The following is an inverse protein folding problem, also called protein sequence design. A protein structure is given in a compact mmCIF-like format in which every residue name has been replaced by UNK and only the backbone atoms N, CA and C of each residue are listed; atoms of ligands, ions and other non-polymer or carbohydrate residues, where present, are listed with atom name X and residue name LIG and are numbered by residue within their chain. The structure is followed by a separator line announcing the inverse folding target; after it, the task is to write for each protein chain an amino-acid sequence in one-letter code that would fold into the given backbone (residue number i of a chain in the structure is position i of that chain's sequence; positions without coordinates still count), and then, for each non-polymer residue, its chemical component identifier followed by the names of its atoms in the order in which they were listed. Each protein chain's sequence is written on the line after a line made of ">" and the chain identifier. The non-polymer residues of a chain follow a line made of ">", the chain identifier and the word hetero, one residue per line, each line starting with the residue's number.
data_IF_577384627872
#
_entry.id   IF_577384627872
#
_cell.length_a   1.000
_cell.length_b   1.000
_cell.length_c   1.000
_cell.angle_alpha   90.00
_cell.angle_beta   90.00
_cell.angle_gamma   90.00
#
_symmetry.space_group_name_H-M   'P 1'
#
loop_
_entity.id
_entity.type
_entity.pdbx_description
1 polymer ?
#
# COMPACT_ATOMS: atom_id res chain seq x y z
N UNK A 1 20.83 -25.90 -23.30
CA UNK A 1 20.74 -26.33 -21.36
C UNK A 1 19.53 -27.72 -21.66
N UNK A 2 19.56 -28.55 -20.69
CA UNK A 2 18.31 -29.13 -20.97
C UNK A 2 17.12 -28.98 -20.19
N UNK A 3 16.15 -29.46 -20.37
CA UNK A 3 14.65 -28.88 -19.24
C UNK A 3 14.66 -28.64 -18.07
N UNK A 4 15.31 -30.45 -17.47
CA UNK A 4 15.69 -30.47 -16.43
C UNK A 4 16.55 -29.02 -15.57
N UNK A 5 17.75 -29.06 -16.45
CA UNK A 5 18.83 -28.14 -15.84
C UNK A 5 18.29 -26.83 -16.13
N UNK A 6 17.37 -26.26 -16.50
CA UNK A 6 16.49 -25.42 -16.58
C UNK A 6 15.68 -24.77 -15.47
N UNK A 7 14.66 -26.03 -15.17
CA UNK A 7 14.31 -26.14 -14.05
C UNK A 7 14.98 -25.86 -12.30
N UNK A 8 16.10 -26.98 -12.55
CA UNK A 8 16.86 -27.08 -11.16
C UNK A 8 17.10 -25.25 -11.10
N UNK A 9 17.84 -24.80 -11.93
CA UNK A 9 18.61 -23.38 -11.50
C UNK A 9 17.20 -22.31 -11.46
N UNK A 10 15.66 -22.26 -12.45
CA UNK A 10 15.03 -21.63 -11.65
C UNK A 10 14.47 -21.33 -10.60
N UNK A 11 14.33 -22.94 -10.21
CA UNK A 11 14.05 -23.10 -8.23
C UNK A 11 14.68 -22.42 -7.61
N UNK A 12 16.25 -22.66 -8.15
CA UNK A 12 17.45 -21.41 -6.88
C UNK A 12 17.27 -20.40 -6.92
N UNK A 13 16.97 -19.70 -7.96
CA UNK A 13 16.49 -18.24 -8.44
C UNK A 13 15.41 -17.42 -7.95
N UNK A 14 14.19 -18.82 -8.56
CA UNK A 14 13.39 -18.28 -7.21
C UNK A 14 13.50 -18.36 -5.92
N UNK A 15 14.02 -18.71 -5.17
CA UNK A 15 14.45 -19.29 -3.98
C UNK A 15 15.03 -18.14 -3.56
N UNK A 16 15.75 -17.83 -3.96
CA UNK A 16 16.90 -16.28 -3.94
C UNK A 16 16.23 -14.79 -4.12
N UNK A 17 15.05 -15.23 -5.02
CA UNK A 17 14.06 -13.79 -5.22
C UNK A 17 14.50 -13.07 -6.20
N UNK A 18 15.58 -13.62 -7.21
CA UNK A 18 17.13 -13.07 -7.99
C UNK A 18 16.04 -13.24 -9.59
N UNK A 19 14.91 -12.01 -9.76
CA UNK A 19 13.97 -12.79 -10.37
C UNK A 19 14.26 -11.87 -12.06
N UNK A 20 15.79 -10.98 -11.78
CA UNK A 20 16.17 -9.86 -13.15
C UNK A 20 17.06 -11.29 -13.88
N UNK A 21 17.53 -12.55 -12.64
CA UNK A 21 18.65 -13.24 -13.34
C UNK A 21 17.76 -14.38 -13.98
N UNK A 22 16.60 -15.10 -13.53
CA UNK A 22 15.40 -16.09 -14.34
C UNK A 22 15.28 -15.31 -15.32
N UNK A 23 14.87 -14.18 -15.43
CA UNK A 23 14.45 -13.41 -16.75
C UNK A 23 15.36 -13.82 -17.73
N UNK A 24 16.51 -13.43 -17.53
CA UNK A 24 17.93 -13.83 -18.75
C UNK A 24 17.88 -14.91 -18.76
N UNK A 25 17.82 -15.55 -18.12
CA UNK A 25 17.88 -17.03 -18.32
C UNK A 25 16.94 -17.38 -18.57
N UNK A 26 15.63 -16.99 -18.71
CA UNK A 26 14.51 -17.95 -19.43
C UNK A 26 14.24 -16.80 -21.13
N UNK A 27 14.93 -16.04 -21.16
CA UNK A 27 14.70 -15.29 -22.41
C UNK A 27 15.87 -15.93 -23.50
N UNK A 28 17.17 -16.09 -22.76
CA UNK A 28 18.30 -16.97 -23.20
C UNK A 28 17.39 -18.50 -24.11
N UNK A 29 16.89 -18.85 -23.14
CA UNK A 29 16.59 -20.48 -23.24
C UNK A 29 15.27 -20.69 -24.62
N UNK A 30 14.26 -19.28 -24.35
CA UNK A 30 13.40 -19.18 -25.27
C UNK A 30 13.62 -19.01 -26.60
N UNK A 31 14.62 -18.12 -26.96
CA UNK A 31 15.69 -17.74 -27.71
C UNK A 31 15.87 -19.31 -28.79
N UNK A 32 15.86 -20.35 -28.45
CA UNK A 32 16.36 -21.42 -29.25
C UNK A 32 15.09 -22.46 -28.93
N UNK A 33 14.15 -22.35 -27.99
CA UNK A 33 12.92 -23.06 -27.50
C UNK A 33 11.20 -22.14 -27.53
N UNK A 34 10.74 -21.44 -28.65
CA UNK A 34 9.78 -20.43 -27.99
C UNK A 34 8.72 -21.27 -27.88
N UNK A 35 8.46 -22.04 -28.41
CA UNK A 35 7.30 -23.12 -28.23
C UNK A 35 7.06 -24.03 -27.33
N UNK A 36 8.38 -23.82 -25.86
CA UNK A 36 8.49 -24.71 -24.55
C UNK A 36 7.45 -24.21 -23.59
N UNK A 37 6.10 -24.64 -23.62
CA UNK A 37 5.22 -24.25 -22.58
C UNK A 37 5.26 -23.88 -21.55
N UNK A 38 6.13 -24.97 -20.43
CA UNK A 38 6.59 -24.73 -19.28
C UNK A 38 7.73 -23.55 -19.02
N UNK A 39 8.43 -23.20 -20.11
CA UNK A 39 9.39 -22.23 -20.01
C UNK A 39 8.39 -20.81 -19.90
N UNK A 40 7.51 -20.82 -20.95
CA UNK A 40 6.90 -19.64 -21.60
C UNK A 40 5.72 -19.03 -19.97
N UNK A 41 5.53 -19.94 -18.95
CA UNK A 41 4.95 -19.87 -17.95
C UNK A 41 5.85 -19.78 -16.80
N UNK A 42 7.05 -20.51 -16.77
CA UNK A 42 8.20 -19.62 -15.84
C UNK A 42 8.24 -18.14 -16.16
N UNK A 43 8.61 -17.85 -17.37
CA UNK A 43 8.87 -16.29 -18.05
C UNK A 43 7.70 -15.40 -17.53
N UNK A 44 6.62 -15.86 -17.66
CA UNK A 44 5.28 -15.09 -17.14
C UNK A 44 5.26 -14.91 -15.58
N UNK A 45 5.71 -16.42 -14.93
CA UNK A 45 5.48 -16.09 -13.44
C UNK A 45 6.96 -14.90 -13.01
N UNK A 46 8.05 -15.20 -14.22
CA UNK A 46 8.97 -14.20 -13.57
C UNK A 46 8.79 -12.38 -13.79
N UNK A 47 8.00 -12.59 -14.90
CA UNK A 47 7.20 -11.42 -15.11
C UNK A 47 6.48 -10.49 -14.02
N UNK A 48 5.83 -11.49 -13.58
CA UNK A 48 4.96 -11.40 -12.51
C UNK A 48 5.51 -10.69 -11.26
N UNK A 49 6.37 -11.15 -10.40
CA UNK A 49 7.30 -11.58 -9.76
C UNK A 49 8.45 -10.09 -9.71
N UNK A 50 9.00 -9.99 -11.52
CA UNK A 50 9.72 -8.91 -11.75
C UNK A 50 8.97 -7.47 -11.63
N UNK A 51 7.64 -7.29 -11.22
CA UNK A 51 6.28 -5.69 -11.77
C UNK A 51 6.33 -5.42 -13.38
N UNK A 52 6.23 -6.07 -14.32
CA UNK A 52 6.38 -6.40 -15.69
C UNK A 52 4.78 -6.69 -16.04
N UNK A 53 3.90 -6.42 -15.21
CA UNK A 53 2.50 -7.12 -15.01
C UNK A 53 1.77 -7.01 -16.48
N UNK A 54 2.03 -6.06 -17.25
CA UNK A 54 1.72 -5.71 -18.36
C UNK A 54 1.80 -6.74 -19.63
N UNK A 55 3.25 -6.79 -19.19
CA UNK A 55 3.99 -8.11 -20.33
C UNK A 55 3.16 -9.62 -20.07
N UNK A 56 3.19 -9.64 -19.10
CA UNK A 56 2.92 -11.05 -18.15
C UNK A 56 1.53 -11.58 -19.25
N UNK A 57 0.66 -9.78 -18.93
CA UNK A 57 -0.78 -10.03 -19.46
C UNK A 57 -0.49 -10.34 -20.77
N UNK A 58 -0.16 -10.06 -21.77
CA UNK A 58 0.02 -9.56 -23.16
C UNK A 58 0.62 -11.28 -23.77
N UNK A 59 1.22 -12.09 -22.56
CA UNK A 59 1.42 -13.64 -22.93
C UNK A 59 0.89 -14.44 -22.61
N UNK A 60 0.26 -14.18 -21.69
CA UNK A 60 -0.85 -15.02 -20.76
C UNK A 60 -2.06 -15.60 -21.56
N UNK A 61 -2.56 -14.34 -22.36
CA UNK A 61 -3.57 -14.77 -23.32
C UNK A 61 -3.19 -15.57 -24.30
N UNK A 62 -2.29 -15.95 -25.21
CA UNK A 62 -2.24 -16.95 -26.25
C UNK A 62 -2.14 -18.01 -25.91
N UNK A 63 -1.42 -18.31 -24.46
CA UNK A 63 -1.14 -19.78 -23.80
C UNK A 63 -2.56 -20.12 -23.39
N UNK A 64 -3.26 -19.24 -22.94
CA UNK A 64 -4.82 -19.46 -22.60
C UNK A 64 -5.36 -20.22 -23.40
N UNK A 65 -5.77 -19.66 -24.73
CA UNK A 65 -5.88 -20.00 -26.25
C UNK A 65 -5.58 -21.09 -27.16
N UNK A 66 -4.47 -21.53 -26.21
CA UNK A 66 -3.34 -22.80 -27.04
C UNK A 66 -3.93 -23.67 -26.22
N UNK A 67 -4.04 -23.47 -24.81
CA UNK A 67 -4.52 -24.87 -23.83
C UNK A 67 -5.32 -24.18 -22.92
N UNK A 68 -6.38 -24.12 -23.12
CA UNK A 68 -7.63 -23.24 -22.17
C UNK A 68 -7.80 -24.24 -20.99
N UNK A 69 -7.86 -25.95 -20.99
CA UNK A 69 -8.24 -26.33 -19.90
C UNK A 69 -6.61 -27.23 -19.07
N UNK A 70 -5.93 -26.16 -19.34
CA UNK A 70 -3.85 -26.74 -18.32
C UNK A 70 -3.89 -26.28 -17.39
N UNK A 71 -4.08 -26.24 -15.99
CA UNK A 71 -4.36 -26.32 -15.07
C UNK A 71 -3.43 -24.75 -14.61
N UNK A 72 -2.27 -25.53 -15.12
CA UNK A 72 -0.85 -24.46 -14.54
C UNK A 72 -1.00 -23.26 -15.78
N UNK A 73 -1.84 -22.98 -16.65
CA UNK A 73 -2.23 -21.80 -17.21
C UNK A 73 -3.34 -20.92 -16.97
N UNK A 74 -4.37 -21.88 -16.60
CA UNK A 74 -5.54 -21.15 -15.73
C UNK A 74 -4.93 -20.56 -14.36
N UNK A 75 -4.32 -21.50 -13.98
CA UNK A 75 -3.84 -20.67 -12.30
C UNK A 75 -2.93 -19.60 -12.57
N UNK A 76 -2.26 -19.20 -13.37
CA UNK A 76 -1.08 -18.45 -13.34
C UNK A 76 -1.58 -16.72 -14.42
N UNK A 77 -2.88 -17.75 -15.31
CA UNK A 77 -4.25 -16.65 -15.84
C UNK A 77 -4.67 -16.04 -14.99
N UNK A 78 -4.93 -16.47 -14.34
CA UNK A 78 -5.94 -16.24 -12.66
C UNK A 78 -4.58 -15.31 -11.71
N UNK A 79 -3.61 -15.63 -11.49
CA UNK A 79 -2.56 -14.37 -10.53
C UNK A 79 -2.54 -13.70 -11.42
N UNK A 80 -1.90 -13.24 -12.95
CA UNK A 80 -2.09 -12.13 -13.84
C UNK A 80 -3.42 -11.60 -13.97
N UNK A 81 -4.62 -11.49 -13.71
CA UNK A 81 -5.84 -10.89 -13.87
C UNK A 81 -5.60 -10.82 -12.25
N UNK A 82 -5.67 -10.93 -11.34
CA UNK A 82 -5.71 -10.52 -9.60
C UNK A 82 -4.63 -9.62 -9.73
N UNK A 83 -3.83 -9.68 -9.92
CA UNK A 83 -2.46 -8.57 -10.55
C UNK A 83 -3.09 -7.44 -11.39
N UNK A 84 -4.20 -8.00 -12.30
CA UNK A 84 -4.67 -6.56 -13.03
C UNK A 84 -6.15 -5.79 -12.15
N UNK A 85 -6.32 -6.37 -11.15
CA UNK A 85 -7.24 -5.51 -10.62
C UNK A 85 -8.90 -5.86 -11.22
N UNK A 86 -8.62 -7.25 -12.11
CA UNK A 86 -9.91 -8.20 -12.75
C UNK A 86 -10.37 -9.39 -11.68
N UNK A 87 -10.64 -8.87 -10.05
CA UNK A 87 -10.74 -10.29 -9.62
C UNK A 87 -11.85 -11.27 -10.10
N UNK A 88 -12.89 -11.00 -10.73
CA UNK A 88 -14.04 -11.64 -11.37
C UNK A 88 -13.51 -12.24 -12.28
N UNK A 89 -12.20 -11.72 -13.16
CA UNK A 89 -11.73 -12.84 -13.95
C UNK A 89 -11.20 -13.99 -13.37
N UNK A 90 -10.39 -13.77 -12.40
CA UNK A 90 -9.76 -15.01 -11.29
C UNK A 90 -10.64 -15.87 -10.83
N UNK A 91 -11.77 -14.90 -10.15
CA UNK A 91 -12.35 -15.81 -9.55
C UNK A 91 -13.26 -17.23 -10.58
N UNK A 92 -13.33 -16.75 -11.53
CA UNK A 92 -14.14 -17.62 -12.94
C UNK A 92 -12.79 -18.62 -12.91
N UNK A 93 -11.49 -18.49 -13.19
CA UNK A 93 -10.51 -19.53 -13.56
C UNK A 93 -10.33 -20.26 -12.21
N UNK A 94 -10.19 -19.29 -10.80
CA UNK A 94 -10.26 -20.73 -10.15
C UNK A 94 -11.73 -21.59 -9.62
N UNK A 95 -12.76 -21.37 -10.01
CA UNK A 95 -14.06 -21.85 -10.08
C UNK A 95 -13.26 -22.72 -11.27
N UNK A 96 -12.87 -22.81 -12.61
CA UNK A 96 -12.87 -23.91 -13.60
C UNK A 96 -11.87 -24.67 -12.94
N UNK A 97 -10.67 -24.18 -12.18
CA UNK A 97 -9.75 -25.41 -11.60
C UNK A 97 -9.91 -26.14 -10.56
N UNK A 98 -11.13 -25.62 -9.65
CA UNK A 98 -12.03 -26.57 -8.27
C UNK A 98 -13.17 -27.23 -9.20
N UNK A 99 -13.47 -27.10 -10.43
CA UNK A 99 -14.27 -28.12 -10.94
C UNK A 99 -13.24 -28.85 -12.01
N UNK A 100 -11.98 -28.49 -12.00
CA UNK A 100 -11.43 -29.98 -13.13
C UNK A 100 -11.12 -30.50 -11.57
N UNK A 101 -10.29 -30.30 -10.50
CA UNK A 101 -9.78 -30.83 -9.80
C UNK A 101 -10.58 -30.28 -7.79
N UNK A 102 -11.35 -30.81 -7.26
CA UNK A 102 -12.07 -30.15 -6.11
C UNK A 102 -11.37 -31.08 -4.96
N UNK A 103 -10.42 -31.42 -4.82
CA UNK A 103 -8.95 -31.68 -3.93
C UNK A 103 -8.03 -30.71 -4.06
N UNK A 104 -7.64 -30.17 -5.24
CA UNK A 104 -6.89 -28.99 -5.34
C UNK A 104 -6.69 -27.66 -4.25
N UNK A 105 -6.09 -28.04 -3.45
CA UNK A 105 -6.26 -26.85 -2.08
C UNK A 105 -5.95 -25.59 -2.13
N UNK A 106 -4.85 -25.40 -3.42
CA UNK A 106 -4.38 -24.32 -4.15
C UNK A 106 -5.34 -23.60 -4.96
N UNK A 107 -6.06 -23.97 -5.55
CA UNK A 107 -7.58 -23.38 -6.01
C UNK A 107 -8.86 -22.51 -5.06
N UNK A 108 -8.59 -23.32 -3.82
CA UNK A 108 -9.29 -22.96 -3.41
C UNK A 108 -9.06 -21.18 -2.35
N UNK A 109 -7.50 -21.34 -2.01
CA UNK A 109 -6.39 -20.08 -1.83
C UNK A 109 -7.05 -19.10 -2.84
N UNK A 110 -6.71 -19.47 -4.34
CA UNK A 110 -6.38 -18.76 -5.16
C UNK A 110 -8.30 -17.78 -5.68
N UNK A 111 -9.24 -18.96 -5.32
CA UNK A 111 -10.27 -18.15 -5.07
C UNK A 111 -10.89 -17.27 -4.42
N UNK A 112 -10.05 -17.34 -2.83
CA UNK A 112 -10.34 -16.76 -1.71
C UNK A 112 -9.20 -15.52 -1.81
N UNK A 113 -8.21 -15.42 -2.74
CA UNK A 113 -7.81 -14.19 -3.18
C UNK A 113 -8.36 -13.16 -3.87
N UNK A 114 -9.08 -13.69 -4.47
CA UNK A 114 -9.95 -13.23 -6.00
C UNK A 114 -11.37 -12.38 -4.90
N UNK A 115 -11.39 -13.28 -4.06
CA UNK A 115 -12.09 -12.75 -2.81
C UNK A 115 -12.38 -11.37 -2.06
N UNK A 116 -10.59 -11.71 -1.76
CA UNK A 116 -10.47 -10.58 -1.10
C UNK A 116 -9.98 -9.19 -1.92
N UNK A 117 -9.94 -9.42 -3.07
CA UNK A 117 -9.63 -8.05 -3.70
C UNK A 117 -11.46 -7.40 -4.53
N UNK A 118 -12.10 -8.75 -4.13
CA UNK A 118 -13.90 -8.22 -4.14
C UNK A 118 -13.69 -7.38 -2.43
N UNK A 119 -13.29 -7.38 -1.73
CA UNK A 119 -13.39 -7.16 -0.19
C UNK A 119 -14.92 -8.83 0.30
N UNK A 120 -14.52 -9.57 -0.24
CA UNK A 120 -16.02 -10.50 0.43
C UNK A 120 -14.76 -11.03 1.49
N UNK A 121 -14.59 -10.82 2.13
CA UNK A 121 -13.76 -11.30 3.05
C UNK A 121 -14.23 -12.82 3.99
N UNK A 122 -15.70 -12.90 4.13
CA UNK A 122 -16.25 -14.00 4.68
C UNK A 122 -16.11 -15.25 3.94
N UNK A 123 -16.84 -14.82 2.03
CA UNK A 123 -16.11 -16.00 1.23
C UNK A 123 -15.17 -15.96 1.38
N UNK A 124 -14.00 -14.96 1.03
CA UNK A 124 -12.35 -15.76 1.42
C UNK A 124 -12.18 -16.35 2.63
N UNK A 125 -12.61 -16.19 3.48
CA UNK A 125 -12.48 -16.92 4.54
C UNK A 125 -12.97 -18.70 4.53
N UNK A 126 -14.15 -18.47 4.07
CA UNK A 126 -14.99 -20.27 3.60
C UNK A 126 -14.27 -20.82 2.81
N UNK A 127 -13.38 -19.86 1.65
CA UNK A 127 -12.68 -20.88 0.76
C UNK A 127 -11.20 -20.99 1.44
N UNK A 128 -11.07 -20.24 2.16
CA UNK A 128 -9.62 -20.76 3.05
C UNK A 128 -9.81 -22.16 3.96
N UNK A 129 -11.11 -21.90 4.31
CA UNK A 129 -11.63 -23.43 5.21
C UNK A 129 -11.39 -24.68 4.58
N UNK A 130 -12.00 -24.16 3.25
CA UNK A 130 -12.29 -25.54 1.88
C UNK A 130 -10.60 -26.37 2.03
N UNK A 131 -9.87 -24.96 1.22
CA UNK A 131 -8.46 -25.45 1.18
C UNK A 131 -8.14 -26.55 2.73
N UNK A 132 -7.72 -25.45 3.67
CA UNK A 132 -7.65 -26.04 4.95
C UNK A 132 -7.99 -27.69 5.11
N UNK A 133 -9.21 -27.78 5.16
CA UNK A 133 -9.84 -28.84 5.17
C UNK A 133 -9.23 -30.35 4.44
N UNK A 134 -8.64 -29.44 2.84
CA UNK A 134 -8.42 -30.71 2.18
C UNK A 134 -6.99 -30.73 2.47
N UNK A 135 -5.89 -29.66 2.68
CA UNK A 135 -4.86 -29.59 3.54
C UNK A 135 -4.62 -28.88 4.27
N UNK A 136 -4.53 -29.48 5.81
CA UNK A 136 -4.44 -28.57 6.93
C UNK A 136 -2.97 -27.99 7.02
N UNK A 137 -1.74 -28.40 5.81
CA UNK A 137 -0.58 -27.92 6.38
C UNK A 137 -0.51 -26.85 5.14
N UNK A 138 -1.41 -26.41 4.18
CA UNK A 138 -1.08 -25.66 3.58
C UNK A 138 -1.01 -23.99 3.88
N UNK A 139 0.39 -23.55 3.95
CA UNK A 139 0.95 -22.63 4.60
C UNK A 139 0.20 -21.41 3.88
N UNK A 140 0.43 -21.27 2.80
CA UNK A 140 -0.46 -20.09 1.96
C UNK A 140 -1.85 -19.63 2.58
N UNK A 141 -2.90 -21.14 2.75
CA UNK A 141 -3.72 -20.97 3.03
C UNK A 141 -3.89 -20.69 4.59
N UNK A 142 -3.20 -20.60 5.46
CA UNK A 142 -2.48 -20.94 6.67
C UNK A 142 -2.39 -19.38 6.92
N UNK A 143 -1.27 -18.63 6.28
CA UNK A 143 -0.96 -17.16 6.45
C UNK A 143 -2.18 -16.06 5.97
N UNK A 144 -3.06 -16.74 4.79
CA UNK A 144 -4.41 -15.60 4.01
C UNK A 144 -4.86 -15.67 5.16
N UNK A 145 -5.33 -16.84 5.93
CA UNK A 145 -6.54 -16.87 7.27
C UNK A 145 -6.38 -15.96 8.23
N UNK A 146 -4.72 -16.12 8.77
CA UNK A 146 -4.42 -14.98 9.91
C UNK A 146 -4.78 -13.85 9.07
N UNK A 147 -4.41 -13.11 7.71
CA UNK A 147 -3.72 -12.35 7.66
C UNK A 147 -5.72 -11.55 7.58
N UNK A 148 -6.48 -12.17 6.97
CA UNK A 148 -8.01 -11.89 7.19
C UNK A 148 -8.89 -11.91 8.33
N UNK A 149 -8.42 -13.33 9.08
CA UNK A 149 -8.98 -12.92 10.40
C UNK A 149 -8.47 -11.81 11.38
N UNK A 150 -7.29 -11.32 11.21
CA UNK A 150 -7.16 -10.07 12.39
C UNK A 150 -7.44 -9.10 11.56
N UNK A 151 -7.78 -9.23 10.39
CA UNK A 151 -7.99 -7.77 9.76
C UNK A 151 -9.25 -7.50 10.24
N UNK A 152 -10.19 -8.60 10.06
CA UNK A 152 -11.57 -8.23 10.79
C UNK A 152 -11.91 -8.54 11.99
N UNK A 153 -10.81 -9.08 12.96
CA UNK A 153 -10.67 -9.03 14.59
C UNK A 153 -11.12 -10.32 15.05
N UNK A 154 -11.28 -11.28 14.15
CA UNK A 154 -11.53 -12.37 14.57
C UNK A 154 -11.18 -13.38 15.63
N UNK A 155 -11.58 -13.87 17.16
CA UNK A 155 -10.87 -13.71 18.02
C UNK A 155 -10.10 -15.62 18.10
N UNK A 156 -10.64 -16.33 16.98
CA UNK A 156 -9.84 -17.43 16.37
C UNK A 156 -8.56 -17.34 15.70
N UNK A 157 -7.85 -15.77 15.50
CA UNK A 157 -6.71 -15.43 14.52
C UNK A 157 -5.94 -15.57 15.47
N UNK A 158 -5.67 -15.80 16.87
CA UNK A 158 -4.57 -16.22 17.30
C UNK A 158 -4.16 -17.13 17.65
N UNK A 159 -5.46 -18.32 17.44
CA UNK A 159 -4.99 -19.72 17.81
C UNK A 159 -4.31 -20.50 16.11
N UNK A 160 -4.92 -19.93 14.96
CA UNK A 160 -4.55 -20.13 13.78
C UNK A 160 -2.93 -19.17 13.71
N UNK A 161 -2.70 -18.47 14.36
CA UNK A 161 -1.20 -17.79 14.12
C UNK A 161 -0.19 -18.93 15.31
N UNK A 162 -0.68 -19.73 16.35
CA UNK A 162 0.12 -20.74 17.30
C UNK A 162 0.04 -21.99 16.30
N UNK A 163 -0.83 -22.50 15.99
CA UNK A 163 -0.72 -23.41 14.85
C UNK A 163 -0.14 -23.15 13.82
N UNK A 164 -0.13 -22.46 12.86
CA UNK A 164 0.98 -22.08 11.82
C UNK A 164 2.09 -22.14 12.17
N UNK A 165 2.59 -21.32 13.26
CA UNK A 165 4.13 -21.19 13.87
C UNK A 165 4.00 -22.96 14.65
N UNK A 166 3.15 -23.92 14.72
CA UNK A 166 4.07 -25.35 15.44
C UNK A 166 4.38 -25.82 14.24
N UNK A 167 3.33 -25.33 13.26
CA UNK A 167 3.86 -26.71 11.62
C UNK A 167 4.95 -26.18 10.85
N UNK A 168 5.15 -24.93 10.82
CA UNK A 168 6.63 -23.86 10.52
C UNK A 168 7.18 -23.13 11.71
N UNK A 169 7.69 -23.27 12.31
CA UNK A 169 8.45 -22.28 13.30
C UNK A 169 8.67 -21.21 12.39
N UNK A 170 9.30 -21.68 11.40
CA UNK A 170 10.40 -20.48 10.80
C UNK A 170 9.62 -19.84 9.53
N UNK A 171 8.45 -20.19 9.47
CA UNK A 171 7.86 -19.30 8.39
C UNK A 171 7.69 -17.94 8.14
N UNK A 172 8.68 -17.41 7.61
CA UNK A 172 8.88 -15.37 7.75
C UNK A 172 7.48 -14.99 7.65
N UNK A 173 6.53 -15.27 6.76
CA UNK A 173 5.19 -14.63 6.53
C UNK A 173 4.27 -15.11 7.58
N UNK A 174 4.13 -16.44 8.53
CA UNK A 174 3.53 -16.50 9.55
C UNK A 174 3.94 -15.61 11.04
N UNK A 175 5.25 -15.50 10.65
CA UNK A 175 5.67 -14.71 11.61
C UNK A 175 5.53 -12.84 11.55
N UNK A 176 5.50 -12.52 10.49
CA UNK A 176 5.93 -11.28 10.23
C UNK A 176 3.57 -11.15 10.13
N UNK A 177 2.71 -11.88 9.59
CA UNK A 177 1.36 -12.14 9.86
C UNK A 177 1.20 -11.30 11.76
N UNK A 178 1.86 -12.33 12.32
CA UNK A 178 1.56 -12.25 13.52
C UNK A 178 1.82 -10.83 14.15
N UNK A 179 3.13 -10.49 13.60
CA UNK A 179 3.83 -8.82 13.94
C UNK A 179 3.14 -7.83 13.79
N UNK A 180 2.20 -7.89 12.39
CA UNK A 180 0.65 -7.48 12.03
C UNK A 180 0.18 -7.24 12.90
N UNK A 181 -0.92 -8.51 13.25
CA UNK A 181 -1.87 -8.36 14.60
C UNK A 181 -1.43 -7.77 15.92
N UNK A 182 0.12 -7.77 16.53
CA UNK A 182 0.12 -7.10 17.47
C UNK A 182 0.22 -5.82 16.82
N UNK A 183 0.92 -5.60 16.16
CA UNK A 183 0.46 -3.98 15.30
C UNK A 183 -0.65 -3.50 15.85
N UNK A 184 -1.89 -4.19 14.95
CA UNK A 184 -3.42 -4.11 14.77
C UNK A 184 -3.54 -3.79 16.59
N UNK A 185 -3.44 -4.70 17.25
CA UNK A 185 -3.36 -4.37 18.85
C UNK A 185 -2.98 -3.03 19.18
N UNK A 186 -2.02 -2.69 18.97
CA UNK A 186 -1.43 -1.58 19.29
C UNK A 186 0.12 -1.82 20.31
N UNK A 187 0.44 -2.82 20.40
CA UNK A 187 1.84 -3.96 21.32
C UNK A 187 2.59 -3.25 19.89
N UNK A 188 3.01 -2.31 19.41
CA UNK A 188 4.22 -1.88 18.66
C UNK A 188 5.18 -2.82 19.39
N UNK A 189 5.89 -2.10 20.15
CA UNK A 189 7.06 -2.59 20.61
C UNK A 189 7.54 -4.31 20.35
N UNK A 190 6.41 -5.41 20.94
CA UNK A 190 6.32 -6.66 20.19
C UNK A 190 6.14 -6.86 19.10
N UNK A 191 5.51 -6.21 18.43
CA UNK A 191 4.93 -6.37 16.26
C UNK A 191 6.96 -5.73 16.21
N UNK A 192 7.38 -5.11 16.64
CA UNK A 192 8.84 -4.28 15.87
C UNK A 192 9.55 -5.92 16.09
N UNK A 193 9.69 -6.45 17.45
CA UNK A 193 10.82 -7.42 17.33
C UNK A 193 10.42 -8.85 16.76
N UNK A 194 8.79 -8.95 16.35
CA UNK A 194 8.41 -10.09 15.88
C UNK A 194 8.92 -10.16 14.40
N UNK A 195 8.28 -8.27 13.87
CA UNK A 195 8.88 -8.11 12.10
C UNK A 195 10.25 -8.11 12.30
N UNK A 196 11.11 -7.48 13.01
CA UNK A 196 12.61 -7.98 12.74
C UNK A 196 12.99 -9.47 12.90
N UNK A 197 12.08 -10.17 13.47
CA UNK A 197 12.36 -11.98 13.41
C UNK A 197 12.68 -12.29 11.94
N UNK A 198 11.00 -12.17 11.60
CA UNK A 198 10.35 -12.43 10.07
C UNK A 198 11.63 -11.90 9.09
N UNK A 199 11.87 -10.27 9.04
CA UNK A 199 12.75 -10.04 8.48
C UNK A 199 14.53 -10.44 8.28
N UNK A 200 14.96 -10.67 9.39
CA UNK A 200 16.18 -12.03 9.33
C UNK A 200 16.00 -13.82 8.93
N UNK A 201 15.11 -13.60 8.93
CA UNK A 201 14.63 -14.87 8.12
C UNK A 201 14.44 -14.88 6.61
N UNK A 202 13.50 -13.98 6.18
CA UNK A 202 13.62 -13.45 4.80
C UNK A 202 13.47 -11.94 4.85
N UNK A 203 14.52 -11.92 4.00
CA UNK A 203 15.03 -10.10 4.07
C UNK A 203 13.82 -9.50 2.86
N UNK A 204 13.39 -10.25 1.96
CA UNK A 204 12.13 -9.90 0.70
C UNK A 204 11.06 -10.03 1.35
N UNK A 205 10.70 -10.55 2.11
CA UNK A 205 8.96 -10.94 2.98
C UNK A 205 8.32 -9.45 2.74
N UNK A 206 7.74 -9.27 2.13
CA UNK A 206 6.81 -7.78 1.31
C UNK A 206 6.00 -7.50 2.63
N UNK A 207 5.55 -8.53 3.23
CA UNK A 207 4.31 -8.08 4.03
C UNK A 207 5.52 -7.45 5.90
N UNK A 208 6.43 -8.39 5.62
CA UNK A 208 7.39 -8.08 6.94
C UNK A 208 7.81 -7.06 6.90
N UNK A 209 8.22 -6.61 5.65
CA UNK A 209 8.88 -4.96 5.11
C UNK A 209 7.73 -4.42 5.53
N UNK A 210 6.27 -4.03 5.27
CA UNK A 210 5.48 -3.56 5.27
C UNK A 210 5.05 -3.32 6.26
N UNK A 211 4.75 -4.12 6.97
CA UNK A 211 3.78 -4.03 8.41
C UNK A 211 5.39 -3.86 9.78
N UNK A 212 6.48 -3.36 9.30
CA UNK A 212 7.89 -3.18 10.20
C UNK A 212 8.02 -1.83 9.87
N UNK A 213 7.42 -1.43 8.17
CA UNK A 213 7.63 0.50 8.42
C UNK A 213 6.54 0.94 8.95
N UNK A 214 5.25 -0.13 8.68
CA UNK A 214 4.33 0.45 9.55
C UNK A 214 4.06 0.92 10.78
N UNK A 215 4.78 -0.36 11.63
CA UNK A 215 4.99 -0.39 12.85
C UNK A 215 6.32 0.80 13.85
N UNK A 216 7.51 0.84 12.74
CA UNK A 216 8.12 2.07 13.21
C UNK A 216 7.49 3.38 13.59
N UNK A 217 6.85 3.76 12.09
CA UNK A 217 5.77 4.91 12.26
C UNK A 217 4.83 5.08 13.37
N UNK A 218 4.27 3.59 14.00
CA UNK A 218 3.46 4.14 14.95
C UNK A 218 3.98 4.13 16.48
N UNK A 219 5.72 4.19 16.34
CA UNK A 219 6.25 4.69 17.33
C UNK A 219 5.26 5.92 17.94
N UNK A 220 5.51 6.71 16.85
CA UNK A 220 4.71 7.97 16.69
C UNK A 220 2.98 8.13 17.12
N UNK A 221 2.45 8.36 18.55
CA UNK A 221 1.22 8.40 18.64
C UNK A 221 -0.15 9.00 17.77
N UNK A 222 0.46 9.75 17.13
CA UNK A 222 -0.58 10.83 15.93
C UNK A 222 -0.81 9.40 14.72
N UNK A 223 0.69 9.02 14.62
CA UNK A 223 0.49 7.78 13.68
C UNK A 223 -0.23 6.71 13.79
N UNK A 224 -0.51 6.34 15.53
CA UNK A 224 -1.36 4.92 15.83
C UNK A 224 -2.82 5.42 15.31
N UNK A 225 -2.72 6.60 15.63
CA UNK A 225 -4.45 7.21 15.37
C UNK A 225 -4.98 7.00 14.23
N UNK A 226 -3.87 7.46 13.18
CA UNK A 226 -4.01 7.40 11.90
C UNK A 226 -4.38 6.02 10.93
N UNK A 227 -3.19 5.56 11.74
CA UNK A 227 -2.94 3.73 11.30
C UNK A 227 -4.36 3.44 11.63
N UNK A 228 -5.36 3.06 12.64
CA UNK A 228 -6.43 2.75 13.87
C UNK A 228 -7.73 3.28 12.36
N UNK A 229 -7.42 4.35 11.96
CA UNK A 229 -8.34 5.59 10.74
C UNK A 229 -8.56 4.32 9.69
N UNK A 230 -7.24 4.18 9.18
CA UNK A 230 -7.44 3.64 8.33
C UNK A 230 -7.57 1.97 7.91
N UNK A 231 -7.43 1.33 8.66
CA UNK A 231 -7.58 0.06 9.34
C UNK A 231 -9.14 -0.05 9.40
N UNK A 232 -9.87 0.74 10.20
CA UNK A 232 -11.10 0.68 9.85
C UNK A 232 -11.96 1.26 8.61
N UNK A 233 -11.62 2.04 8.38
CA UNK A 233 -12.09 3.15 6.65
C UNK A 233 -12.01 2.02 5.56
N UNK A 234 -10.83 0.65 5.90
CA UNK A 234 -10.57 -0.16 4.91
C UNK A 234 -11.07 -0.94 4.70
N UNK A 235 -12.45 -1.91 6.01
CA UNK A 235 -13.03 -2.75 6.02
C UNK A 235 -14.79 -2.17 5.55
N UNK A 236 -14.85 -0.73 5.27
CA UNK A 236 -15.95 -0.55 5.10
C UNK A 236 -15.75 -0.13 3.38
N UNK A 237 -16.75 -0.24 2.45
CA UNK A 237 -17.38 -0.13 1.37
C UNK A 237 -16.94 1.41 0.81
N UNK A 238 -16.89 1.80 -0.38
CA UNK A 238 -16.51 2.76 -0.64
C UNK A 238 -17.49 3.84 -0.33
N UNK A 239 -18.92 3.47 -0.86
CA UNK A 239 -20.15 4.29 -0.25
C UNK A 239 -20.40 4.56 1.65
N UNK A 240 -20.39 3.57 2.32
CA UNK A 240 -19.63 3.64 3.50
C UNK A 240 -18.67 4.77 4.32
N UNK A 241 -17.94 4.73 3.41
CA UNK A 241 -16.27 5.64 3.90
C UNK A 241 -16.48 6.81 3.37
N UNK A 242 -17.30 7.07 2.54
CA UNK A 242 -17.69 8.67 1.67
C UNK A 242 -18.55 9.24 2.87
N UNK A 243 -19.57 8.38 3.10
CA UNK A 243 -20.68 8.50 4.46
C UNK A 243 -19.90 9.19 5.62
N UNK A 244 -18.63 8.47 5.84
CA UNK A 244 -18.03 9.12 7.29
C UNK A 244 -17.64 9.86 6.84
N UNK A 245 -17.07 10.53 6.20
CA UNK A 245 -16.29 11.77 5.46
C UNK A 245 -16.63 13.10 5.36
N UNK A 246 -18.40 12.66 4.69
CA UNK A 246 -19.85 13.53 4.58
C UNK A 246 -20.10 13.55 5.95
N UNK A 247 -20.23 12.76 7.08
CA UNK A 247 -20.95 12.91 8.51
C UNK A 247 -20.06 14.14 8.73
N UNK A 248 -18.53 13.73 8.89
CA UNK A 248 -17.99 13.92 9.73
C UNK A 248 -17.36 15.83 8.97
N UNK A 249 -17.72 16.17 8.10
CA UNK A 249 -17.92 17.83 7.64
C UNK A 249 -19.43 18.19 7.98
N UNK A 250 -20.40 17.24 7.92
CA UNK A 250 -21.58 17.84 8.30
C UNK A 250 -21.77 18.46 9.96
N UNK A 251 -20.67 17.22 11.27
CA UNK A 251 -20.82 17.64 12.20
C UNK A 251 -19.75 18.56 12.18
N UNK A 252 -18.36 18.76 11.74
CA UNK A 252 -17.83 20.15 11.89
C UNK A 252 -18.63 21.55 11.21
N UNK A 253 -19.55 21.25 10.65
CA UNK A 253 -19.86 22.40 9.75
C UNK A 253 -21.29 23.17 10.95
N UNK A 254 -21.58 22.03 11.53
CA UNK A 254 -22.93 22.02 12.69
C UNK A 254 -22.48 22.97 13.92
N UNK A 255 -21.18 22.13 14.43
CA UNK A 255 -20.47 22.75 15.56
C UNK A 255 -19.73 23.58 15.35
N UNK A 256 -19.20 24.77 14.15
CA UNK A 256 -18.79 26.03 14.11
C UNK A 256 -20.45 26.97 14.42
N UNK A 257 -21.39 26.51 13.63
CA UNK A 257 -22.25 27.25 13.48
C UNK A 257 -23.08 27.25 14.96
N UNK A 258 -23.23 26.11 15.89
CA UNK A 258 -23.26 26.46 17.30
C UNK A 258 -22.64 27.31 17.82
N UNK A 259 -21.01 27.35 17.41
CA UNK A 259 -20.19 28.35 18.26
C UNK A 259 -19.84 29.26 17.93
N UNK A 260 -20.96 29.86 16.60
CA UNK A 260 -21.09 31.37 16.34
C UNK A 260 -21.86 32.10 16.68
N UNK A 261 -23.10 31.25 17.05
CA UNK A 261 -24.82 31.29 17.16
C UNK A 261 -24.25 31.62 18.96
N UNK A 262 -23.96 31.21 19.50
CA UNK A 262 -23.78 30.97 20.91
C UNK A 262 -22.18 31.40 21.59
N UNK A 263 -21.42 32.37 21.72
CA UNK A 263 -20.40 32.91 22.29
C UNK A 263 -20.02 32.22 23.54
N UNK A 264 -20.97 32.11 24.40
CA UNK A 264 -20.23 31.19 25.33
C UNK A 264 -20.19 29.92 25.43
N UNK A 265 -20.60 28.86 24.20
CA UNK A 265 -20.17 27.81 24.35
C UNK A 265 -18.71 27.53 23.07
N UNK A 266 -18.30 29.07 22.63
CA UNK A 266 -17.61 29.13 21.60
C UNK A 266 -15.95 28.55 22.11
N UNK A 267 -15.89 28.60 23.59
CA UNK A 267 -14.56 28.74 24.12
C UNK A 267 -13.96 26.91 23.68
N UNK A 268 -15.24 26.19 23.87
CA UNK A 268 -15.21 25.01 23.85
C UNK A 268 -15.15 24.47 23.02
N UNK A 269 -16.12 24.97 21.65
CA UNK A 269 -16.15 24.15 20.75
C UNK A 269 -15.14 24.80 19.27
N UNK A 270 -14.41 25.88 19.51
CA UNK A 270 -13.50 26.21 18.55
C UNK A 270 -12.25 25.04 18.53
N UNK A 271 -11.91 24.71 19.60
CA UNK A 271 -10.92 23.84 19.71
C UNK A 271 -10.90 22.36 19.10
N UNK A 272 -12.27 21.73 19.51
CA UNK A 272 -12.64 20.94 18.58
C UNK A 272 -13.01 20.79 17.00
N UNK A 273 -13.43 21.90 16.82
CA UNK A 273 -13.18 22.82 15.25
C UNK A 273 -11.71 22.60 14.60
N UNK A 274 -11.33 23.12 15.54
CA UNK A 274 -9.82 23.35 15.05
C UNK A 274 -8.50 21.77 14.70
N UNK A 275 -9.37 20.96 16.06
CA UNK A 275 -8.41 19.66 16.61
C UNK A 275 -9.21 18.50 14.84
N UNK A 276 -10.53 18.93 15.26
CA UNK A 276 -10.95 18.12 13.47
C UNK A 276 -10.31 18.39 12.19
N UNK A 277 -10.45 19.56 11.91
CA UNK A 277 -9.76 19.91 10.85
C UNK A 277 -7.91 19.65 10.60
N UNK A 278 -7.13 19.94 11.90
CA UNK A 278 -6.02 19.46 12.34
C UNK A 278 -5.52 17.98 11.93
N UNK A 279 -6.59 17.05 12.34
CA UNK A 279 -6.62 15.85 12.11
C UNK A 279 -6.96 15.16 10.63
N UNK A 280 -7.86 15.68 9.90
CA UNK A 280 -8.06 15.98 8.52
C UNK A 280 -6.98 16.03 7.32
N UNK A 281 -5.97 17.21 7.99
CA UNK A 281 -4.84 17.39 7.38
C UNK A 281 -3.52 16.75 7.43
N UNK A 282 -3.93 15.85 9.00
CA UNK A 282 -2.74 14.92 9.21
C UNK A 282 -2.79 13.94 8.35
N UNK A 283 -4.26 13.19 7.77
CA UNK A 283 -4.59 13.01 7.04
C UNK A 283 -3.82 12.63 5.17
N UNK A 284 -2.80 13.93 5.11
CA UNK A 284 -2.65 14.38 3.64
C UNK A 284 -1.03 14.08 4.10
N UNK A 285 -0.67 14.68 5.51
CA UNK A 285 1.22 15.06 5.54
C UNK A 285 1.84 13.65 6.48
N UNK A 286 0.91 12.84 7.45
CA UNK A 286 1.75 12.01 8.16
C UNK A 286 2.32 11.47 7.15
N UNK A 287 2.40 10.73 6.51
CA UNK A 287 2.92 9.49 5.87
C UNK A 287 4.50 10.56 5.05
N UNK A 288 3.74 11.60 4.48
CA UNK A 288 4.86 12.21 3.72
C UNK A 288 6.05 12.62 5.11
N UNK A 289 5.65 13.34 6.44
CA UNK A 289 6.36 13.41 7.50
C UNK A 289 6.99 12.37 8.35
N UNK A 290 6.43 11.21 8.49
CA UNK A 290 6.99 9.60 9.28
C UNK A 290 7.94 9.90 7.46
N UNK A 291 7.72 9.21 6.53
CA UNK A 291 8.96 9.01 5.42
C UNK A 291 10.23 9.89 6.21
N UNK A 292 9.84 10.93 6.72
CA UNK A 292 10.95 11.89 6.59
C UNK A 292 11.62 11.80 7.99
N UNK A 293 10.74 11.33 8.93
CA UNK A 293 11.62 10.65 10.46
C UNK A 293 12.13 9.66 10.02
N UNK A 294 11.57 8.47 9.85
CA UNK A 294 12.27 7.24 9.20
C UNK A 294 13.98 7.52 8.45
N UNK A 295 14.07 8.27 7.52
CA UNK A 295 15.00 8.88 6.94
C UNK A 295 15.87 9.03 7.83
N UNK A 296 15.64 9.55 9.17
CA UNK A 296 16.39 9.77 10.26
C UNK A 296 17.73 8.46 11.31
N UNK A 297 16.39 7.33 11.01
CA UNK A 297 16.92 6.57 11.58
C UNK A 297 17.61 5.38 10.80
N UNK A 298 18.44 4.76 11.58
CA UNK A 298 19.09 3.77 10.96
C UNK A 298 18.74 2.66 9.80
N UNK A 299 17.84 1.83 10.61
CA UNK A 299 16.47 0.91 10.04
C UNK A 299 15.63 1.52 9.13
N UNK A 300 15.15 2.62 9.94
CA UNK A 300 14.26 2.83 8.70
C UNK A 300 14.61 3.60 7.24
N UNK A 301 15.70 4.10 7.17
CA UNK A 301 16.05 4.31 5.92
C UNK A 301 16.18 2.89 5.26
N UNK A 302 16.37 1.85 5.59
CA UNK A 302 16.52 0.82 4.14
C UNK A 302 15.27 0.10 3.94
N UNK A 303 14.47 0.40 4.65
CA UNK A 303 12.60 -0.23 4.57
C UNK A 303 12.29 0.81 3.20
N UNK A 304 12.37 2.44 2.97
CA UNK A 304 11.93 3.44 2.19
C UNK A 304 13.11 2.80 0.79
N UNK A 305 11.98 3.06 0.05
CA UNK A 305 12.01 2.89 -1.55
C UNK A 305 13.00 4.35 -2.37
N UNK A 306 13.60 4.70 -3.55
CA UNK A 306 14.74 5.61 -3.81
C UNK A 306 13.83 6.49 -3.52
N UNK A 307 12.39 6.69 -4.38
CA UNK A 307 11.30 7.75 -4.54
C UNK A 307 11.28 7.99 -3.53
N UNK A 308 10.76 7.53 -2.60
CA UNK A 308 10.19 7.63 -1.11
C UNK A 308 11.42 8.66 -0.07
N UNK A 309 12.87 8.33 -0.31
CA UNK A 309 13.89 8.60 0.43
C UNK A 309 14.36 10.15 -0.38
N UNK A 310 14.06 10.58 -1.60
CA UNK A 310 13.97 11.74 -2.27
C UNK A 310 12.26 12.55 -2.04
N UNK A 311 11.34 11.96 -2.51
CA UNK A 311 10.56 12.92 -2.01
C UNK A 311 10.77 13.34 0.10
N UNK A 312 10.86 12.17 1.00
CA UNK A 312 11.26 12.53 2.34
C UNK A 312 12.23 13.51 2.90
N UNK A 313 13.85 13.76 1.81
CA UNK A 313 14.29 14.57 1.89
C UNK A 313 13.95 16.01 1.69
N UNK A 314 13.11 16.20 0.52
CA UNK A 314 12.43 17.38 -0.16
C UNK A 314 11.37 17.69 1.27
N UNK A 315 10.64 17.22 1.68
CA UNK A 315 9.86 17.44 2.81
C UNK A 315 10.33 18.02 3.95
N UNK A 316 11.34 17.12 4.20
CA UNK A 316 12.16 17.56 5.19
C UNK A 316 13.13 19.20 5.15
N UNK A 317 13.37 19.02 3.80
CA UNK A 317 13.76 20.31 3.00
C UNK A 317 12.12 21.64 3.60
N UNK A 318 11.61 21.29 3.01
CA UNK A 318 10.19 22.18 3.74
C UNK A 318 9.91 22.44 5.05
N UNK A 319 10.33 21.28 5.69
CA UNK A 319 9.64 21.72 7.29
C UNK A 319 10.66 22.20 7.51
N UNK A 320 11.99 22.15 6.89
CA UNK A 320 13.16 22.82 7.68
C UNK A 320 13.15 24.48 7.19
N UNK A 321 12.86 24.73 6.35
CA UNK A 321 12.69 26.56 5.51
C UNK A 321 10.93 26.84 6.47
N UNK A 322 10.24 25.86 6.82
CA UNK A 322 9.05 26.66 7.72
C UNK A 322 9.31 26.92 8.75
N UNK A 323 10.14 26.06 9.69
CA UNK A 323 10.36 26.26 10.97
C UNK A 323 11.94 27.72 10.74
N UNK A 324 12.14 27.78 10.03
CA UNK A 324 13.36 29.12 10.08
C UNK A 324 12.95 30.43 9.29
N UNK A 325 11.33 29.74 8.93
CA UNK A 325 10.71 30.99 8.64
C UNK A 325 9.66 31.45 9.73
N UNK A 326 9.35 30.54 10.64
CA UNK A 326 8.51 31.06 11.86
C UNK A 326 9.27 31.59 13.04
N UNK A 327 10.86 31.39 12.75
CA UNK A 327 11.22 31.67 13.87
C UNK A 327 11.80 33.49 13.57
N UNK A 328 12.59 33.20 11.94
CA UNK A 328 11.63 34.79 11.06
C UNK A 328 11.32 35.77 11.35
N UNK A 329 9.77 35.41 11.40
CA UNK A 329 8.69 35.44 12.05
C UNK A 329 8.73 36.23 13.42
N UNK A 330 8.67 35.30 14.31
CA UNK A 330 8.91 35.55 16.06
C UNK A 330 10.38 36.67 16.04
N UNK A 331 10.99 36.96 15.17
CA UNK A 331 12.02 37.98 15.65
C UNK A 331 11.87 38.99 15.25
N UNK A 332 11.33 38.82 14.20
CA UNK A 332 11.09 40.14 12.79
C UNK A 332 9.39 40.94 12.94
N UNK A 333 8.83 40.32 13.52
CA UNK A 333 6.98 40.78 13.33
C UNK A 333 6.46 40.61 11.81
N UNK A 334 7.65 40.48 10.85
CA UNK A 334 7.30 40.52 9.53
C UNK A 334 5.95 39.31 9.10
N UNK A 335 4.99 39.58 8.83
CA UNK A 335 3.61 38.74 7.96
C UNK A 335 4.33 38.12 6.58
N UNK A 336 4.96 38.76 6.47
CA UNK A 336 6.09 37.79 4.97
C UNK A 336 6.58 36.32 5.67
N UNK A 337 6.95 36.20 7.03
CA UNK A 337 8.28 35.08 7.52
C UNK A 337 6.94 34.04 7.81
N UNK A 338 5.71 34.52 7.79
CA UNK A 338 4.24 33.70 8.41
C UNK A 338 3.88 33.37 7.49
N UNK A 339 3.83 33.99 6.58
CA UNK A 339 3.26 33.50 4.59
C UNK A 339 4.13 32.22 4.06
N UNK A 340 5.54 32.48 3.84
CA UNK A 340 6.31 31.62 4.07
C UNK A 340 6.58 30.27 4.62
N UNK A 341 6.15 30.64 6.12
CA UNK A 341 6.21 29.06 6.90
C UNK A 341 5.00 28.81 6.39
N UNK A 342 3.91 29.06 6.16
CA UNK A 342 2.79 28.19 5.86
C UNK A 342 2.48 27.80 4.29
N UNK A 343 3.12 28.68 3.52
CA UNK A 343 3.67 28.00 1.92
C UNK A 343 4.21 26.83 2.23
N UNK A 344 5.69 26.05 2.75
CA UNK A 344 5.90 25.90 2.93
C UNK A 344 5.80 24.50 4.05
N UNK A 345 4.99 24.66 4.92
CA UNK A 345 4.07 23.58 5.76
C UNK A 345 2.87 22.85 4.41
N UNK A 346 2.50 23.93 3.71
CA UNK A 346 1.67 23.03 3.01
C UNK A 346 2.00 22.46 1.76
N UNK A 347 3.56 23.14 0.87
CA UNK A 347 3.74 22.17 -0.12
C UNK A 347 4.61 20.72 0.30
N UNK A 348 4.84 20.34 1.42
CA UNK A 348 4.93 19.14 1.86
C UNK A 348 3.80 17.77 1.84
N UNK A 349 2.76 18.47 1.20
CA UNK A 349 1.98 17.40 0.33
C UNK A 349 1.95 17.21 -0.64
N UNK A 350 2.56 18.27 -1.79
CA UNK A 350 2.80 17.95 -3.29
C UNK A 350 4.33 16.75 -2.86
N UNK A 351 4.95 17.71 -2.24
CA UNK A 351 6.38 17.08 -2.33
C UNK A 351 6.58 15.50 -1.63
N UNK A 352 5.38 15.18 -0.71
CA UNK A 352 5.32 14.13 -0.35
C UNK A 352 4.68 12.98 -1.66
N UNK A 353 4.51 13.20 -2.27
CA UNK A 353 3.24 12.63 -3.14
C UNK A 353 3.69 12.31 -4.61
N UNK A 354 4.28 13.45 -5.38
CA UNK A 354 4.43 13.58 -6.62
C UNK A 354 5.34 12.46 -7.32
N UNK A 355 6.32 11.54 -7.01
CA UNK A 355 6.85 10.37 -7.13
C UNK A 355 5.77 9.16 -6.98
N UNK A 356 4.89 8.94 -6.24
CA UNK A 356 3.80 7.89 -6.35
C UNK A 356 3.48 7.53 -7.20
N UNK A 357 3.18 7.29 -8.26
CA UNK A 357 2.50 7.19 -9.66
C UNK A 357 3.93 6.26 -9.80
N UNK A 358 3.35 4.54 -10.63
CA UNK A 358 4.74 3.77 -11.19
C UNK A 358 3.97 4.70 -12.47
N UNK A 359 3.83 5.19 -13.77
CA UNK A 359 3.36 5.19 -14.87
C UNK A 359 4.42 6.42 -14.68
N UNK A 360 5.67 6.38 -15.82
CA UNK A 360 6.03 7.49 -16.01
C UNK A 360 5.65 8.85 -16.01
N UNK A 361 4.48 8.54 -17.35
CA UNK A 361 3.48 9.87 -17.55
C UNK A 361 2.93 10.46 -16.74
N UNK A 362 2.20 9.93 -15.46
CA UNK A 362 1.54 10.39 -14.51
C UNK A 362 2.68 11.05 -13.81
N UNK A 363 3.39 10.16 -13.32
CA UNK A 363 5.25 10.76 -12.47
C UNK A 363 5.67 12.41 -13.46
N UNK A 364 5.51 11.94 -14.32
CA UNK A 364 5.77 13.81 -15.01
C UNK A 364 5.03 14.62 -14.81
N UNK A 365 3.19 14.06 -15.11
CA UNK A 365 2.12 15.40 -14.68
C UNK A 365 2.18 15.68 -13.25
N UNK A 366 2.40 15.03 -12.57
CA UNK A 366 2.44 15.81 -10.83
C UNK A 366 3.92 15.97 -10.64
N UNK A 367 4.86 15.81 -11.18
CA UNK A 367 6.19 16.58 -10.74
C UNK A 367 5.96 17.77 -11.57
N UNK A 368 5.61 18.31 -12.67
CA UNK A 368 5.20 19.45 -13.11
C UNK A 368 4.36 20.33 -12.69
N UNK A 369 3.50 19.58 -12.06
CA UNK A 369 1.96 20.39 -11.07
C UNK A 369 2.64 20.72 -9.83
N UNK A 370 3.49 19.98 -9.38
CA UNK A 370 4.06 20.44 -8.39
C UNK A 370 4.80 21.33 -8.33
N UNK A 371 6.23 21.54 -9.15
CA UNK A 371 6.91 22.67 -9.23
C UNK A 371 6.01 23.72 -10.14
N UNK A 372 4.76 23.88 -10.28
CA UNK A 372 3.89 24.45 -10.85
C UNK A 372 3.81 25.50 -9.19
N UNK A 373 3.20 24.55 -8.72
CA UNK A 373 2.16 25.26 -7.15
C UNK A 373 3.11 25.45 -6.44
N UNK A 374 4.65 25.61 -6.05
CA UNK A 374 5.54 26.02 -5.80
C UNK A 374 5.97 27.55 -6.55
N UNK A 375 5.88 27.85 -8.04
CA UNK A 375 6.35 29.08 -8.19
C UNK A 375 5.04 29.74 -7.99
N UNK A 376 3.70 29.23 -8.02
CA UNK A 376 2.42 29.92 -7.76
C UNK A 376 2.01 30.59 -6.30
N UNK A 377 2.69 29.45 -5.58
CA UNK A 377 2.48 29.49 -4.02
C UNK A 377 3.62 30.57 -3.78
N UNK A 378 4.83 30.80 -3.64
CA UNK A 378 6.11 31.33 -3.60
C UNK A 378 5.95 33.15 -4.17
N UNK A 379 5.63 32.66 -6.09
CA UNK A 379 5.15 33.76 -6.47
C UNK A 379 3.89 35.13 -5.73
N UNK A 380 3.47 34.06 -5.28
CA UNK A 380 2.17 35.04 -4.75
C UNK A 380 2.40 36.01 -3.23
N UNK A 381 3.51 35.43 -2.60
CA UNK A 381 3.96 35.78 -1.44
C UNK A 381 4.31 37.22 -1.81
N UNK A 382 5.63 36.87 -2.68
CA UNK A 382 6.86 37.74 -2.88
C UNK A 382 5.79 38.83 -4.20
N UNK A 383 5.22 38.46 -5.12
CA UNK A 383 4.35 39.86 -5.34
C UNK A 383 2.91 40.18 -4.64
N UNK A 384 2.86 40.48 -3.93
CA UNK A 384 1.64 40.39 -2.73
C UNK A 384 0.18 39.74 -3.51
N UNK A 385 0.19 38.86 -4.31
CA UNK A 385 -0.79 38.44 -5.63
C UNK A 385 -1.78 37.43 -5.02
N UNK A 386 -2.86 37.85 -4.31
CA UNK A 386 -4.12 37.08 -3.77
C UNK A 386 -4.30 36.44 -4.78
N UNK A 387 -4.71 36.60 -5.88
CA UNK A 387 -4.99 35.79 -7.32
C UNK A 387 -3.93 34.82 -7.06
N UNK A 388 -2.87 34.60 -7.37
CA UNK A 388 -1.76 33.70 -7.32
C UNK A 388 -1.65 32.65 -6.33
N UNK A 389 -2.10 33.54 -5.09
CA UNK A 389 -2.53 32.52 -3.47
C UNK A 389 -3.19 31.54 -4.25
N UNK A 390 -4.61 32.30 -4.52
CA UNK A 390 -5.88 31.29 -4.66
C UNK A 390 -5.74 30.19 -5.79
N UNK A 391 -4.78 30.63 -6.80
CA UNK A 391 -4.52 29.38 -7.65
C UNK A 391 -3.77 28.77 -6.90
N UNK A 392 -2.77 28.78 -6.16
CA UNK A 392 -1.92 27.79 -4.98
C UNK A 392 -2.80 27.15 -4.26
N UNK A 393 -3.81 27.55 -3.85
CA UNK A 393 -4.33 27.06 -2.86
C UNK A 393 -5.18 25.73 -3.43
N UNK A 394 -6.53 26.63 -4.56
CA UNK A 394 -7.52 25.62 -4.96
C UNK A 394 -6.60 24.67 -5.40
N UNK A 395 -5.31 24.83 -6.26
CA UNK A 395 -4.70 24.05 -7.23
C UNK A 395 -3.87 22.75 -6.32
N UNK A 396 -3.80 23.15 -4.90
CA UNK A 396 -3.35 21.90 -3.92
C UNK A 396 -4.55 20.98 -3.82
N UNK A 397 -5.49 21.58 -3.70
CA UNK A 397 -7.04 20.83 -3.49
C UNK A 397 -7.15 19.75 -4.73
N UNK A 398 -7.16 20.90 -5.79
CA UNK A 398 -7.55 19.71 -6.74
C UNK A 398 -5.83 19.16 -7.06
N UNK A 399 -5.06 18.83 -7.06
CA UNK A 399 -3.56 18.09 -6.80
C UNK A 399 -3.98 16.75 -5.96
N UNK A 400 -4.73 17.32 -4.78
CA UNK A 400 -5.08 15.80 -4.09
C UNK A 400 -6.18 14.90 -4.88
N UNK A 401 -7.35 15.70 -5.52
CA UNK A 401 -8.49 15.10 -6.54
C UNK A 401 -7.47 14.38 -7.81
N UNK A 402 -6.44 14.74 -8.51
CA UNK A 402 -5.47 14.34 -9.28
C UNK A 402 -4.76 13.01 -9.14
N UNK A 403 -4.02 13.13 -7.40
CA UNK A 403 -3.36 11.85 -7.44
C UNK A 403 -4.00 11.20 -6.66
N UNK A 404 -5.30 11.51 -6.54
CA UNK A 404 -6.10 10.36 -5.80
C UNK A 404 -7.13 9.50 -7.35
N UNK A 405 -7.42 10.14 -7.91
CA UNK A 405 -7.81 10.01 -9.37
C UNK A 405 -6.92 8.99 -10.71
N UNK A 406 -5.22 9.08 -9.95
CA UNK A 406 -4.46 8.59 -10.79
C UNK A 406 -4.30 7.08 -10.30
N UNK A 407 -3.92 7.52 -8.25
CA UNK A 407 -3.90 6.40 -7.83
C UNK A 407 -5.00 5.21 -7.94
N UNK A 408 -6.34 5.89 -7.99
CA UNK A 408 -7.55 4.75 -8.15
C UNK A 408 -7.19 4.31 -9.81
N UNK A 409 -6.74 4.74 -10.85
CA UNK A 409 -6.46 4.03 -11.69
C UNK A 409 -5.29 3.62 -12.33
N UNK A 410 -4.65 3.18 -11.03
CA UNK A 410 -3.32 2.44 -11.90
C UNK A 410 -3.44 1.99 -10.30
N UNK A 411 -4.09 1.62 -9.37
CA UNK A 411 -4.54 0.99 -8.37
C UNK A 411 -5.51 1.15 -7.38
N UNK A 412 -6.05 0.18 -7.04
CA UNK A 412 -7.08 0.08 -5.75
C UNK A 412 -5.97 -0.73 -4.83
N UNK A 413 -5.09 0.10 -4.76
CA UNK A 413 -3.61 -0.50 -4.28
C UNK A 413 -4.04 -0.12 -2.91
N UNK A 414 -4.84 -0.49 -2.19
CA UNK A 414 -4.88 -0.63 -0.09
C UNK A 414 -4.62 -1.98 0.29
N UNK A 415 -3.26 -2.03 0.55
CA UNK A 415 -3.11 -3.06 1.53
C UNK A 415 -2.33 -4.28 0.64
N UNK A 416 -0.76 -5.01 1.22
CA UNK A 416 -0.63 -6.20 1.14
C UNK A 416 -0.16 -7.15 -0.05
N UNK A 417 0.49 -5.89 -1.34
CA UNK A 417 0.87 -6.74 -2.06
C UNK A 417 2.60 -6.45 -1.94
#
# INVERSE_FOLDING_TARGET
>A
MSPQALSERLNILFQQARWTEARQLLESYLADYPEDELARLYYINVLINSGEKKLARELIGPLLEESPDNPLVLRLAAVVELNDQKPKVAERLAGILIEQDPEDDDSYVLMARAKLDQRNYDAALTNLEYALDRNPENQEALNLKIYVGGFLGREDTQRAIDEALYLNPEDSTTIANHGYQLLRQGQVDAALERLRHALSINPTDQLARYAMLEAMRARFWPYRLYFKYQEAMAKLSGGASMGVIIGLWLAVNFLSRVAEENPGYGLFLWPVVYLCFALFLLTWIIEPIMNFYLLTNRYGRLLLDEDQKLMARLVGGSLGLAGLSLLAYFATGAFLFQALAFAFLLFTIPLGSFLRPIRKTQRTILTLYTVGLGVFGLGSIFLDSGTLGNIALFGLLAYQFVINGMMVREGGRTFGE
#
